data_IF_563172436727
#
_entry.id   IF_563172436727
#
_cell.length_a   1.000
_cell.length_b   1.000
_cell.length_c   1.000
_cell.angle_alpha   90.00
_cell.angle_beta   90.00
_cell.angle_gamma   90.00
#
_symmetry.space_group_name_H-M   'P 1'
#
loop_
_entity.id
_entity.type
_entity.pdbx_description
1 polymer ?
#
# COMPACT_ATOMS: atom_id res chain seq x y z
N UNK A 1 -36.70 32.18 -9.42
CA UNK A 1 -36.44 31.71 -8.59
C UNK A 1 -37.72 30.86 -8.87
N UNK A 2 -36.93 29.39 -9.16
CA UNK A 2 -38.41 28.39 -9.98
C UNK A 2 -37.56 27.31 -9.07
N UNK A 3 -38.66 26.61 -8.25
CA UNK A 3 -38.03 26.00 -7.54
C UNK A 3 -37.97 24.36 -8.86
N UNK A 4 -36.77 24.13 -8.19
CA UNK A 4 -36.19 22.35 -8.45
C UNK A 4 -37.72 21.28 -8.60
N UNK A 5 -38.15 20.64 -8.98
CA UNK A 5 -39.04 19.52 -8.40
C UNK A 5 -38.60 18.41 -8.89
N UNK A 6 -37.29 18.06 -8.60
CA UNK A 6 -36.89 16.58 -8.70
C UNK A 6 -36.52 16.11 -7.12
N UNK A 7 -37.35 15.39 -6.39
CA UNK A 7 -37.59 14.43 -5.38
C UNK A 7 -36.84 13.29 -6.22
N UNK A 8 -35.69 12.79 -6.71
CA UNK A 8 -34.93 12.08 -6.99
C UNK A 8 -34.93 11.59 -5.34
N UNK A 9 -35.10 10.26 -5.17
CA UNK A 9 -34.94 9.09 -4.26
C UNK A 9 -33.55 9.10 -4.04
N UNK A 10 -32.62 9.29 -3.54
CA UNK A 10 -31.24 9.40 -2.98
C UNK A 10 -31.07 8.03 -3.21
N UNK A 11 -30.54 7.22 -4.35
CA UNK A 11 -30.15 5.83 -4.12
C UNK A 11 -29.53 5.22 -3.03
N UNK A 12 -28.91 6.04 -2.32
CA UNK A 12 -28.48 5.30 -0.91
C UNK A 12 -29.20 6.17 -0.01
N UNK A 13 -30.66 5.58 -0.29
CA UNK A 13 -31.04 5.61 1.21
C UNK A 13 -30.90 4.80 2.06
N UNK A 14 -31.47 4.73 3.10
CA UNK A 14 -31.15 4.07 4.67
C UNK A 14 -31.30 2.46 4.42
N UNK A 15 -30.18 1.66 3.25
CA UNK A 15 -30.22 0.28 3.21
C UNK A 15 -29.71 -0.11 4.60
N UNK A 16 -30.35 -1.12 5.30
CA UNK A 16 -29.99 -1.62 6.68
C UNK A 16 -28.58 -1.57 6.74
N UNK A 17 -27.79 -1.25 7.66
CA UNK A 17 -26.11 -1.22 7.41
C UNK A 17 -25.53 -2.42 7.66
N UNK A 18 -26.57 -3.31 8.00
CA UNK A 18 -26.41 -4.87 8.10
C UNK A 18 -26.15 -5.08 6.94
N UNK A 19 -27.47 -5.60 6.17
CA UNK A 19 -27.21 -5.72 4.61
C UNK A 19 -26.14 -5.22 3.60
N UNK A 20 -25.97 -3.33 3.83
CA UNK A 20 -24.46 -3.07 2.95
C UNK A 20 -23.07 -3.59 3.27
N UNK A 21 -23.33 -3.83 4.58
CA UNK A 21 -22.27 -4.63 4.97
C UNK A 21 -21.65 -6.03 4.80
N UNK A 22 -22.62 -6.52 4.88
CA UNK A 22 -22.88 -7.86 4.09
C UNK A 22 -22.75 -8.07 2.91
N UNK A 23 -23.30 -7.41 2.37
CA UNK A 23 -22.95 -7.14 0.41
C UNK A 23 -21.93 -7.17 0.05
N UNK A 24 -21.00 -5.95 0.81
CA UNK A 24 -19.78 -5.70 0.72
C UNK A 24 -18.82 -6.83 1.17
N UNK A 25 -19.44 -7.64 2.21
CA UNK A 25 -18.44 -8.87 2.53
C UNK A 25 -18.53 -10.00 1.74
N UNK A 26 -19.67 -9.77 1.27
CA UNK A 26 -19.77 -10.86 -0.20
C UNK A 26 -19.18 -10.77 -0.93
N UNK A 27 -19.05 -9.62 -1.72
CA UNK A 27 -18.13 -8.99 -3.24
C UNK A 27 -16.89 -9.05 -2.76
N UNK A 28 -15.96 -8.46 -2.06
CA UNK A 28 -14.97 -8.69 -1.14
C UNK A 28 -14.11 -10.07 -0.67
N UNK A 29 -14.52 -10.52 0.03
CA UNK A 29 -14.39 -11.35 1.12
C UNK A 29 -14.99 -12.68 0.85
N UNK A 30 -16.05 -13.20 -0.06
CA UNK A 30 -16.82 -14.26 -0.63
C UNK A 30 -16.07 -15.49 -0.99
N UNK A 31 -14.76 -15.05 -1.59
CA UNK A 31 -14.59 -16.73 -2.48
C UNK A 31 -13.43 -16.88 -0.92
N UNK A 32 -13.03 -15.82 -0.36
CA UNK A 32 -12.06 -16.02 0.48
C UNK A 32 -12.42 -17.40 1.96
N UNK A 33 -11.10 -18.17 1.76
CA UNK A 33 -11.48 -19.90 2.96
C UNK A 33 -11.24 -19.09 4.09
N UNK A 34 -10.48 -17.89 4.61
CA UNK A 34 -10.11 -17.16 5.90
C UNK A 34 -10.22 -15.79 6.02
N UNK A 35 -10.98 -15.48 6.69
CA UNK A 35 -11.07 -13.66 6.55
C UNK A 35 -10.27 -13.38 8.53
N UNK A 36 -9.62 -12.58 8.31
CA UNK A 36 -9.46 -11.50 9.96
C UNK A 36 -10.20 -10.23 10.27
N UNK A 37 -10.35 -10.38 11.18
CA UNK A 37 -10.64 -8.71 11.17
C UNK A 37 -9.99 -8.28 12.36
N UNK A 38 -9.53 -6.62 11.94
CA UNK A 38 -9.05 -6.21 13.26
C UNK A 38 -9.82 -5.02 14.26
N UNK A 39 -10.36 -5.58 14.82
CA UNK A 39 -11.30 -5.07 16.10
C UNK A 39 -10.56 -4.10 16.83
N UNK A 40 -10.57 -2.74 17.64
CA UNK A 40 -10.03 -1.83 18.45
C UNK A 40 -11.18 -1.96 19.50
N UNK A 41 -12.35 -1.96 19.62
CA UNK A 41 -13.46 -2.00 20.51
C UNK A 41 -14.24 -1.16 20.32
N UNK A 42 -13.61 0.18 19.52
CA UNK A 42 -14.83 1.11 19.09
C UNK A 42 -15.57 0.95 18.56
N UNK A 43 -16.97 1.80 17.98
CA UNK A 43 -18.37 1.07 17.59
C UNK A 43 -18.42 0.81 16.38
N UNK A 44 -17.49 1.79 15.46
CA UNK A 44 -16.93 1.05 13.75
C UNK A 44 -16.74 -0.42 13.84
N UNK A 45 -15.39 -1.22 14.44
CA UNK A 45 -15.10 -2.06 14.84
C UNK A 45 -16.44 -3.37 15.18
N UNK A 46 -16.56 -2.63 16.11
CA UNK A 46 -17.75 -3.45 16.84
C UNK A 46 -18.60 -4.07 16.07
N UNK A 47 -19.38 -3.10 15.28
CA UNK A 47 -19.94 -3.63 14.45
C UNK A 47 -19.80 -4.34 13.10
N UNK A 48 -18.70 -3.87 12.72
CA UNK A 48 -17.93 -5.14 11.78
C UNK A 48 -17.70 -6.52 12.84
N UNK A 49 -17.57 -6.76 13.39
CA UNK A 49 -17.58 -7.95 14.02
C UNK A 49 -18.96 -8.50 14.31
N UNK A 50 -19.52 -8.15 14.77
CA UNK A 50 -21.01 -8.73 14.99
C UNK A 50 -21.71 -8.71 13.59
N UNK A 51 -21.44 -7.65 12.38
CA UNK A 51 -22.01 -8.46 11.39
C UNK A 51 -21.37 -9.46 10.62
N UNK A 52 -19.80 -9.24 11.00
CA UNK A 52 -19.11 -10.45 10.10
C UNK A 52 -19.08 -11.85 10.52
N UNK A 53 -19.37 -11.88 11.93
CA UNK A 53 -19.48 -13.63 12.72
C UNK A 53 -20.66 -13.88 12.12
N UNK A 54 -21.79 -13.61 11.84
CA UNK A 54 -22.77 -14.69 11.28
C UNK A 54 -22.32 -14.55 10.04
N UNK A 55 -22.50 -13.49 9.48
CA UNK A 55 -22.30 -13.68 7.76
C UNK A 55 -20.99 -14.79 7.87
N UNK A 56 -19.71 -14.59 8.30
CA UNK A 56 -18.82 -16.32 8.06
C UNK A 56 -19.32 -17.14 7.94
N UNK A 57 -19.94 -17.05 9.71
CA UNK A 57 -20.63 -18.60 9.55
C UNK A 57 -21.38 -18.99 8.57
N UNK A 58 -22.63 -18.37 8.25
CA UNK A 58 -23.30 -18.57 7.30
C UNK A 58 -22.28 -19.21 5.71
N UNK A 59 -21.75 -18.26 5.59
CA UNK A 59 -20.73 -18.46 4.49
C UNK A 59 -19.86 -19.91 4.35
N UNK A 60 -19.04 -20.57 5.52
CA UNK A 60 -18.49 -21.03 5.53
C UNK A 60 -16.83 -20.63 5.77
N UNK A 61 -16.84 -19.13 5.56
CA UNK A 61 -15.67 -18.66 6.25
C UNK A 61 -14.98 -18.48 7.52
N UNK A 62 -13.54 -19.24 7.47
CA UNK A 62 -13.15 -19.19 8.71
C UNK A 62 -12.74 -17.42 9.52
N UNK A 63 -13.49 -17.24 10.42
CA UNK A 63 -13.02 -15.37 11.00
C UNK A 63 -12.26 -16.14 11.65
N UNK A 64 -11.24 -15.40 12.02
CA UNK A 64 -10.72 -14.49 13.38
C UNK A 64 -10.46 -13.20 13.56
N UNK A 65 -10.37 -13.05 14.43
CA UNK A 65 -10.03 -11.71 15.18
C UNK A 65 -8.87 -10.99 15.48
N UNK A 66 -8.20 -10.01 15.50
CA UNK A 66 -7.07 -9.63 16.75
C UNK A 66 -7.77 -7.87 16.75
N UNK A 67 -6.88 -7.72 18.17
CA UNK A 67 -6.76 -6.26 18.44
C UNK A 67 -5.53 -5.92 19.06
N UNK A 68 -5.03 -4.66 18.35
CA UNK A 68 -3.85 -4.49 18.58
C UNK A 68 -3.45 -3.55 19.82
N UNK A 69 -2.69 -3.91 21.21
CA UNK A 69 -2.59 -3.09 22.34
C UNK A 69 -1.44 -1.95 21.50
N UNK A 70 -1.38 -1.09 21.69
CA UNK A 70 -0.55 0.46 21.70
C UNK A 70 0.29 0.41 22.77
N UNK A 71 0.06 -0.23 24.23
CA UNK A 71 0.77 0.37 25.52
C UNK A 71 0.84 1.65 25.53
N UNK A 72 -0.15 2.62 25.01
CA UNK A 72 0.29 3.94 25.11
C UNK A 72 -0.48 4.58 25.74
N UNK A 73 -1.41 4.17 26.31
CA UNK A 73 -2.11 4.49 27.73
C UNK A 73 -2.75 3.62 28.72
N UNK A 74 -3.23 4.15 29.70
CA UNK A 74 -3.60 3.23 30.82
C UNK A 74 -4.89 2.94 30.49
N UNK A 75 -5.23 1.37 30.50
CA UNK A 75 -6.73 1.18 30.48
C UNK A 75 -7.02 0.76 28.70
N UNK A 76 -6.20 0.23 27.84
CA UNK A 76 -6.20 -0.05 26.62
C UNK A 76 -6.24 -2.03 26.84
N UNK A 77 -5.68 -2.56 27.81
CA UNK A 77 -5.31 -3.90 28.34
C UNK A 77 -7.37 -4.54 28.62
N UNK A 78 -8.05 -3.03 28.93
CA UNK A 78 -9.16 -3.48 29.87
C UNK A 78 -10.45 -3.17 28.00
N UNK A 79 -9.86 -2.55 27.24
CA UNK A 79 -10.57 -2.43 25.94
C UNK A 79 -10.29 -3.82 24.82
N UNK A 80 -9.09 -4.38 24.83
CA UNK A 80 -8.75 -5.65 24.19
C UNK A 80 -9.64 -6.78 25.32
N UNK A 81 -9.99 -6.69 26.58
CA UNK A 81 -10.31 -7.92 27.43
C UNK A 81 -12.10 -7.65 26.91
N UNK A 82 -12.67 -6.30 26.60
CA UNK A 82 -13.93 -6.10 26.52
C UNK A 82 -14.20 -7.05 24.64
N UNK A 83 -13.08 -6.87 23.59
CA UNK A 83 -13.42 -7.75 22.57
C UNK A 83 -13.01 -9.14 22.74
N UNK A 84 -11.90 -9.37 23.55
CA UNK A 84 -12.03 -10.73 23.47
C UNK A 84 -13.18 -11.71 24.54
N UNK A 85 -13.84 -10.78 25.39
CA UNK A 85 -15.35 -11.48 25.56
C UNK A 85 -16.21 -11.24 24.83
N UNK A 86 -16.41 -10.42 23.90
CA UNK A 86 -17.21 -10.30 23.09
C UNK A 86 -16.84 -11.71 21.92
N UNK A 87 -16.25 -11.57 21.44
CA UNK A 87 -15.02 -12.68 20.52
C UNK A 87 -15.51 -13.83 20.94
N UNK A 88 -15.69 -14.32 22.53
CA UNK A 88 -16.42 -15.60 23.00
C UNK A 88 -17.30 -15.79 23.02
N UNK A 89 -18.21 -14.87 23.41
CA UNK A 89 -19.89 -15.06 23.07
C UNK A 89 -19.79 -15.19 21.61
N UNK A 90 -19.44 -15.05 20.33
CA UNK A 90 -19.71 -14.98 18.82
C UNK A 90 -19.19 -16.68 18.76
N UNK A 91 -18.31 -17.13 19.58
CA UNK A 91 -17.56 -18.60 18.65
C UNK A 91 -16.07 -17.56 18.14
N UNK A 92 -15.71 -17.08 18.53
CA UNK A 92 -14.40 -16.57 17.23
C UNK A 92 -13.54 -16.42 17.73
N UNK A 93 -12.58 -17.05 17.51
CA UNK A 93 -11.38 -16.89 17.64
C UNK A 93 -10.40 -15.56 17.77
N UNK A 94 -9.72 -15.27 18.69
CA UNK A 94 -9.22 -13.36 19.20
C UNK A 94 -7.78 -13.82 19.84
N UNK A 95 -7.09 -12.78 18.82
CA UNK A 95 -5.65 -12.78 19.20
C UNK A 95 -5.66 -10.83 19.67
N UNK A 96 -4.73 -10.73 20.98
CA UNK A 96 -4.09 -9.49 21.38
C UNK A 96 -2.65 -9.34 20.80
N UNK A 97 -2.75 -8.57 19.88
CA UNK A 97 -1.14 -8.31 19.44
C UNK A 97 -0.26 -6.87 19.93
N UNK A 98 0.65 -7.31 20.70
CA UNK A 98 1.04 -6.50 21.61
C UNK A 98 2.06 -5.70 21.05
N UNK A 99 2.24 -4.05 20.65
CA UNK A 99 2.89 -3.31 19.83
C UNK A 99 4.51 -2.95 21.48
N UNK A 100 5.27 -3.64 21.35
CA UNK A 100 6.77 -3.83 21.98
C UNK A 100 7.30 -2.77 21.44
N UNK A 101 7.43 -1.35 22.33
CA UNK A 101 8.21 -0.08 21.85
C UNK A 101 9.63 0.02 23.20
N UNK A 102 9.54 -0.84 23.94
CA UNK A 102 10.58 -1.22 25.09
C UNK A 102 10.02 0.00 26.25
N UNK A 103 8.78 0.24 25.95
CA UNK A 103 8.88 1.35 27.32
C UNK A 103 8.82 2.90 27.10
N UNK A 104 9.86 3.09 25.54
CA UNK A 104 9.67 4.11 24.90
C UNK A 104 9.15 4.55 23.82
N UNK A 105 8.13 5.50 23.32
CA UNK A 105 7.90 6.07 22.45
C UNK A 105 8.51 6.40 21.29
N UNK A 106 8.36 6.05 20.62
CA UNK A 106 8.99 6.76 19.53
C UNK A 106 9.42 8.15 19.29
N UNK A 107 11.01 8.30 18.60
CA UNK A 107 11.00 9.71 18.26
C UNK A 107 10.41 10.04 17.24
N UNK A 108 9.60 11.18 17.17
CA UNK A 108 8.80 11.50 16.02
C UNK A 108 7.49 11.66 16.20
N UNK A 109 6.85 11.15 14.57
CA UNK A 109 5.88 11.42 14.73
C UNK A 109 4.98 9.93 15.64
N UNK A 110 4.67 9.67 16.35
CA UNK A 110 4.01 8.82 17.54
C UNK A 110 3.12 8.18 16.75
N UNK A 111 1.80 8.77 16.41
CA UNK A 111 0.52 8.01 15.21
C UNK A 111 0.92 7.87 14.38
N UNK A 112 2.22 8.26 13.49
CA UNK A 112 2.57 7.57 12.32
C UNK A 112 3.30 5.98 12.48
N UNK A 113 4.25 6.05 13.73
CA UNK A 113 4.75 5.14 14.08
C UNK A 113 4.00 3.96 14.34
N UNK A 114 2.83 3.89 15.40
CA UNK A 114 1.75 3.29 15.77
C UNK A 114 0.87 2.83 14.75
N UNK A 115 0.71 3.89 13.66
CA UNK A 115 -0.48 3.01 12.99
C UNK A 115 0.78 2.50 11.77
N UNK A 116 1.88 2.30 11.72
CA UNK A 116 2.85 1.46 10.96
C UNK A 116 2.84 0.45 11.64
N UNK A 117 3.58 0.44 12.93
CA UNK A 117 3.04 -1.18 13.50
C UNK A 117 1.91 -1.94 13.87
N UNK A 118 0.97 -1.28 13.91
CA UNK A 118 -0.53 -1.66 13.81
C UNK A 118 -0.78 -2.45 12.33
N UNK A 119 -0.32 -1.97 11.42
CA UNK A 119 -0.02 -2.78 10.15
C UNK A 119 0.10 -3.94 10.01
N UNK A 120 1.83 -3.63 10.44
CA UNK A 120 3.11 -4.57 10.65
C UNK A 120 2.72 -6.19 11.55
N UNK A 121 1.99 -5.74 12.66
CA UNK A 121 1.35 -6.81 13.84
C UNK A 121 0.15 -7.59 12.84
N UNK A 122 -0.57 -6.36 12.46
CA UNK A 122 -1.55 -7.17 11.68
C UNK A 122 -1.42 -8.07 10.38
N UNK A 123 -0.24 -7.88 9.69
CA UNK A 123 0.06 -8.44 8.37
C UNK A 123 0.90 -9.65 8.57
N UNK A 124 1.58 -9.69 10.03
CA UNK A 124 2.66 -10.71 10.43
C UNK A 124 1.03 -11.88 11.02
N UNK A 125 0.34 -11.38 11.39
CA UNK A 125 -0.70 -12.43 12.01
C UNK A 125 -1.32 -12.42 11.20
N UNK A 126 -1.70 -12.36 10.11
CA UNK A 126 -2.47 -12.71 8.89
C UNK A 126 -2.26 -13.71 8.37
N UNK A 127 -0.55 -13.44 8.13
CA UNK A 127 0.19 -14.99 7.66
C UNK A 127 0.65 -15.93 8.61
N UNK A 128 0.64 -15.76 9.60
CA UNK A 128 1.11 -16.71 10.83
C UNK A 128 -0.16 -17.57 10.90
N UNK A 129 -1.70 -16.85 10.87
CA UNK A 129 -2.36 -17.80 10.96
C UNK A 129 -3.23 -18.23 9.45
N UNK A 130 -2.42 -18.24 8.31
CA UNK A 130 -2.68 -18.06 7.05
C UNK A 130 -4.66 -17.92 6.51
N UNK A 131 -4.04 -15.89 7.03
CA UNK A 131 -5.61 -15.23 6.93
C UNK A 131 -5.51 -14.74 5.12
N UNK A 132 -6.50 -15.22 4.10
CA UNK A 132 -6.53 -14.72 2.79
C UNK A 132 -6.54 -12.63 2.73
N UNK A 133 -7.46 -12.73 3.74
CA UNK A 133 -7.56 -10.93 4.22
C UNK A 133 -7.47 -10.39 5.39
N UNK A 134 -7.55 -9.55 5.47
CA UNK A 134 -7.32 -8.84 6.58
C UNK A 134 -9.10 -7.18 6.51
N UNK A 135 -10.06 -7.66 7.33
CA UNK A 135 -10.67 -6.01 7.45
C UNK A 135 -10.78 -4.96 8.04
N UNK A 136 -10.35 -3.87 7.89
CA UNK A 136 -10.80 -2.74 8.63
C UNK A 136 -11.90 -2.05 9.10
N UNK A 137 -12.61 -1.69 10.09
CA UNK A 137 -13.80 -0.78 10.56
C UNK A 137 -13.82 0.44 9.80
N UNK A 138 -13.17 1.03 8.52
CA UNK A 138 -13.39 2.01 8.14
C UNK A 138 -14.11 2.45 7.50
N UNK A 139 -15.38 3.61 7.58
CA UNK A 139 -16.46 4.02 7.09
C UNK A 139 -16.92 5.34 6.07
N UNK A 140 -17.71 5.39 5.86
CA UNK A 140 -18.13 6.55 5.13
C UNK A 140 -17.55 7.79 5.72
N UNK A 141 -17.64 7.90 6.99
CA UNK A 141 -17.49 9.40 7.72
C UNK A 141 -16.11 9.62 7.36
N UNK A 142 -15.54 8.03 7.83
CA UNK A 142 -13.34 7.97 7.02
C UNK A 142 -12.98 8.53 5.58
N UNK A 143 -14.03 8.08 4.92
CA UNK A 143 -13.98 8.66 3.71
C UNK A 143 -13.77 10.22 3.63
N UNK A 144 -15.02 10.87 4.05
CA UNK A 144 -15.08 12.34 4.35
C UNK A 144 -13.85 12.94 4.68
N UNK A 145 -13.74 12.62 5.69
CA UNK A 145 -12.51 13.06 6.53
C UNK A 145 -11.32 13.05 5.71
N UNK A 146 -11.02 12.30 5.54
CA UNK A 146 -9.70 11.63 4.55
C UNK A 146 -9.98 12.73 2.91
N UNK A 147 -10.81 12.77 2.78
CA UNK A 147 -11.00 13.81 1.48
C UNK A 147 -10.68 15.11 2.00
N UNK A 148 -11.29 15.54 3.00
CA UNK A 148 -10.69 16.81 3.30
C UNK A 148 -9.38 17.09 3.79
N UNK A 149 -8.87 16.30 4.71
CA UNK A 149 -7.62 16.03 4.76
C UNK A 149 -6.68 16.00 3.83
N UNK A 150 -6.91 15.23 2.66
CA UNK A 150 -5.90 15.55 1.71
C UNK A 150 -5.85 16.50 0.99
N UNK A 151 -7.35 16.94 0.55
CA UNK A 151 -7.60 18.35 -0.07
C UNK A 151 -6.96 19.34 0.55
N UNK A 152 -6.82 19.24 2.13
CA UNK A 152 -6.30 20.87 2.94
C UNK A 152 -4.76 20.34 2.57
N UNK A 153 -4.39 19.39 1.91
CA UNK A 153 -2.61 19.13 1.48
C UNK A 153 -2.50 19.72 0.99
N UNK A 154 -3.31 19.47 -0.63
CA UNK A 154 -3.11 19.79 -2.24
C UNK A 154 -2.67 18.48 -2.76
N UNK A 155 -3.70 17.67 -2.24
CA UNK A 155 -3.48 16.35 -3.15
C UNK A 155 -4.19 16.01 -4.70
N UNK A 156 -3.55 15.61 -5.02
CA UNK A 156 -4.14 15.26 -6.49
C UNK A 156 -4.71 14.09 -6.26
N UNK A 157 -5.58 13.73 -7.98
CA UNK A 157 -5.96 12.77 -8.02
C UNK A 157 -6.51 11.74 -7.11
N UNK A 158 -4.93 10.75 -7.44
CA UNK A 158 -4.69 9.54 -6.47
C UNK A 158 -5.12 9.78 -5.19
N UNK A 159 -4.46 10.82 -4.44
CA UNK A 159 -5.22 11.40 -3.26
C UNK A 159 -6.36 11.29 -2.91
N UNK A 160 -6.67 12.52 -4.11
CA UNK A 160 -8.30 12.92 -3.52
C UNK A 160 -9.51 11.01 -3.86
N UNK A 161 -8.79 10.45 -4.30
CA UNK A 161 -9.94 9.34 -4.60
C UNK A 161 -10.52 8.42 -3.27
N UNK A 162 -9.70 8.85 -2.55
CA UNK A 162 -10.18 8.31 -0.95
C UNK A 162 -9.08 6.96 -0.45
N UNK A 163 -10.34 6.31 0.19
CA UNK A 163 -9.57 4.85 0.12
C UNK A 163 -10.40 3.55 -0.43
N UNK A 164 -9.57 2.55 -0.66
CA UNK A 164 -9.91 1.52 -1.65
C UNK A 164 -10.90 0.80 -1.15
N UNK A 165 -11.57 0.13 -1.13
CA UNK A 165 -12.21 -0.80 -0.50
C UNK A 165 -11.18 -2.06 -0.31
N UNK A 166 -10.29 -2.72 -1.30
CA UNK A 166 -9.55 -3.70 -1.55
C UNK A 166 -7.79 -2.63 -1.60
N UNK A 167 -7.17 -3.22 -0.94
CA UNK A 167 -6.09 -2.68 -1.46
C UNK A 167 -5.22 -3.88 -0.96
N UNK A 168 -4.16 -4.38 -1.95
CA UNK A 168 -2.77 -4.87 -1.67
C UNK A 168 -1.50 -3.98 -0.90
N UNK A 169 -1.08 -4.57 0.57
CA UNK A 169 0.02 -3.65 0.56
C UNK A 169 1.11 -4.37 1.99
N UNK A 170 2.15 -4.63 1.72
CA UNK A 170 3.19 -5.41 2.24
C UNK A 170 2.84 -7.23 2.15
N UNK A 171 2.31 -7.50 1.17
CA UNK A 171 1.85 -9.01 1.41
C UNK A 171 0.37 -9.54 1.59
N UNK A 172 -0.18 -8.26 1.96
CA UNK A 172 -1.40 -8.56 2.82
C UNK A 172 -2.54 -7.97 1.82
N UNK A 173 -3.59 -8.20 1.78
CA UNK A 173 -5.65 -8.03 1.25
C UNK A 173 -5.56 -7.01 2.17
N UNK A 174 -5.77 -5.89 2.52
CA UNK A 174 -6.99 -5.13 2.90
C UNK A 174 -8.20 -4.63 2.80
N UNK A 175 -8.93 -4.98 3.68
CA UNK A 175 -10.37 -4.64 3.28
C UNK A 175 -11.04 -3.75 3.72
N UNK A 176 -12.28 -3.11 3.33
CA UNK A 176 -12.68 -1.84 4.23
C UNK A 176 -14.55 -2.12 3.31
N UNK A 177 -15.16 -3.10 4.12
CA UNK A 177 -16.41 -3.01 3.94
C UNK A 177 -17.03 -2.50 4.02
N UNK A 178 -16.93 -1.27 4.97
CA UNK A 178 -18.37 -0.17 5.31
C UNK A 178 -18.08 1.06 4.97
N UNK A 179 -17.73 1.41 3.55
CA UNK A 179 -16.61 2.83 3.57
C UNK A 179 -18.14 3.38 2.83
N UNK A 180 -18.94 2.44 2.85
CA UNK A 180 -20.69 3.01 1.89
C UNK A 180 -21.36 3.05 3.01
N UNK A 181 -21.01 3.16 4.42
CA UNK A 181 -22.33 2.90 5.48
C UNK A 181 -21.67 4.00 6.57
N UNK A 182 -22.53 4.90 7.31
CA UNK A 182 -22.68 6.22 7.85
C UNK A 182 -22.26 5.71 9.52
N UNK A 183 -20.96 5.72 10.20
CA UNK A 183 -20.50 5.81 11.81
C UNK A 183 -22.29 6.17 12.59
N UNK A 184 -23.02 6.83 12.01
CA UNK A 184 -24.55 6.97 13.24
C UNK A 184 -24.88 5.87 12.76
N UNK A 185 -25.10 5.22 11.65
CA UNK A 185 -25.89 4.23 11.21
C UNK A 185 -25.47 3.28 12.30
N UNK A 186 -24.14 2.73 11.52
CA UNK A 186 -23.34 1.33 12.47
C UNK A 186 -24.05 1.74 14.49
N UNK A 187 -23.88 3.29 14.83
CA UNK A 187 -24.45 3.45 16.42
C UNK A 187 -25.28 3.29 16.78
N UNK A 188 -26.07 3.63 15.68
CA UNK A 188 -28.30 3.21 16.16
C UNK A 188 -28.22 1.51 15.79
N UNK A 189 -27.54 1.07 14.61
CA UNK A 189 -27.57 -0.29 14.59
C UNK A 189 -27.20 -0.93 16.00
N UNK A 190 -26.03 -0.37 16.61
CA UNK A 190 -26.04 -1.17 17.86
C UNK A 190 -26.45 -0.94 18.94
N UNK A 191 -27.10 0.19 19.08
CA UNK A 191 -27.72 0.16 20.32
C UNK A 191 -29.23 -0.31 20.10
N UNK A 192 -29.80 -0.37 19.18
CA UNK A 192 -31.05 -1.14 18.59
C UNK A 192 -30.75 -2.93 19.03
N UNK A 193 -29.55 -3.50 19.19
CA UNK A 193 -29.43 -4.37 19.83
C UNK A 193 -28.88 -4.52 20.86
N UNK A 194 -28.60 -3.66 22.19
CA UNK A 194 -27.79 -3.43 23.09
C UNK A 194 -26.68 -3.71 23.41
N UNK A 195 -25.49 -4.02 22.12
CA UNK A 195 -24.03 -4.24 22.12
C UNK A 195 -23.56 -2.75 22.42
N UNK A 196 -22.73 -3.01 23.22
CA UNK A 196 -21.90 -2.07 24.39
C UNK A 196 -20.52 -1.77 23.29
N UNK A 197 -20.11 -0.72 23.24
CA UNK A 197 -18.50 -0.55 22.49
C UNK A 197 -17.92 0.22 23.52
N UNK A 198 -16.48 0.66 23.57
CA UNK A 198 -15.46 1.89 23.98
C UNK A 198 -15.29 2.75 23.22
N UNK A 199 -15.80 3.79 24.15
CA UNK A 199 -15.23 5.60 23.42
C UNK A 199 -13.84 6.30 23.85
N UNK A 200 -13.23 6.04 23.00
CA UNK A 200 -11.63 6.61 23.10
C UNK A 200 -12.03 7.47 23.19
N UNK A 201 -11.60 8.42 24.68
CA UNK A 201 -11.40 9.90 24.66
C UNK A 201 -10.50 10.30 24.03
N UNK A 202 -9.83 9.85 23.42
CA UNK A 202 -8.64 10.68 22.36
C UNK A 202 -9.29 10.86 21.03
N UNK A 203 -10.79 10.38 20.77
CA UNK A 203 -11.10 10.65 19.56
C UNK A 203 -11.80 12.02 19.88
N UNK A 204 -12.23 12.69 20.70
CA UNK A 204 -12.32 14.11 21.09
C UNK A 204 -11.87 15.28 20.68
N UNK A 205 -10.16 14.90 21.34
CA UNK A 205 -8.83 15.98 20.94
C UNK A 205 -8.66 16.05 19.91
N UNK A 206 -8.57 17.64 20.16
CA UNK A 206 -8.12 18.70 19.12
C UNK A 206 -6.60 18.88 18.43
N UNK A 207 -6.09 18.00 19.42
CA UNK A 207 -4.21 17.84 19.08
C UNK A 207 -4.12 17.03 17.65
N UNK A 208 -5.54 16.69 17.19
CA UNK A 208 -5.67 15.54 16.55
C UNK A 208 -5.70 15.85 15.20
N UNK A 209 -5.43 15.92 13.83
CA UNK A 209 -5.57 16.70 12.60
C UNK A 209 -7.25 16.24 11.77
N UNK A 210 -7.37 14.32 12.54
CA UNK A 210 -8.37 14.16 11.83
C UNK A 210 -10.05 14.64 12.95
N UNK A 211 -9.40 14.92 14.13
CA UNK A 211 -10.10 15.44 15.22
C UNK A 211 -11.24 16.72 14.65
N UNK A 212 -10.05 17.65 14.22
CA UNK A 212 -10.42 18.74 13.51
C UNK A 212 -10.59 18.80 12.53
N UNK A 213 -10.65 18.09 11.46
CA UNK A 213 -11.52 17.78 10.23
C UNK A 213 -12.61 17.50 10.49
N UNK A 214 -13.09 16.63 11.30
CA UNK A 214 -14.24 16.27 11.93
C UNK A 214 -15.41 17.21 12.19
N UNK A 215 -14.30 18.16 13.22
CA UNK A 215 -15.33 19.12 13.69
C UNK A 215 -15.04 20.29 12.54
N UNK A 216 -14.52 20.18 11.52
CA UNK A 216 -15.00 21.53 10.18
C UNK A 216 -15.74 20.83 9.44
N UNK A 217 -15.71 19.33 8.97
CA UNK A 217 -16.91 18.99 8.41
C UNK A 217 -18.62 19.68 9.18
N UNK A 218 -18.41 19.26 10.39
CA UNK A 218 -19.80 19.59 10.86
C UNK A 218 -20.25 20.96 11.55
N UNK A 219 -19.25 21.74 11.52
CA UNK A 219 -19.56 23.14 11.26
C UNK A 219 -20.19 23.91 10.32
N UNK A 220 -19.52 23.19 9.05
CA UNK A 220 -19.69 24.16 7.86
C UNK A 220 -20.82 22.81 7.09
N UNK A 221 -21.49 22.18 7.99
CA UNK A 221 -22.59 21.83 7.27
C UNK A 221 -22.12 20.98 6.23
N UNK A 222 -21.13 20.42 6.00
CA UNK A 222 -20.49 19.44 4.40
C UNK A 222 -21.53 18.26 4.69
N UNK A 223 -22.29 17.93 3.72
CA UNK A 223 -22.92 16.41 3.50
C UNK A 223 -21.90 15.46 3.47
N UNK A 224 -22.12 14.29 4.93
CA UNK A 224 -20.28 13.36 4.35
C UNK A 224 -21.06 12.41 3.23
N UNK A 225 -22.23 11.88 3.22
CA UNK A 225 -22.50 10.79 1.77
C UNK A 225 -22.26 11.88 0.29
N UNK A 226 -21.90 13.57 0.58
CA UNK A 226 -21.93 14.22 -0.79
C UNK A 226 -20.18 14.33 -0.89
N UNK A 227 -18.83 14.26 0.55
CA UNK A 227 -17.98 14.38 -0.06
C UNK A 227 -17.48 12.90 -0.61
N UNK A 228 -18.20 11.82 0.20
CA UNK A 228 -18.01 10.39 0.14
C UNK A 228 -18.00 9.93 -1.24
N UNK A 229 -19.27 10.35 -2.51
CA UNK A 229 -19.70 10.16 -3.18
C UNK A 229 -18.47 10.67 -4.33
N UNK A 230 -18.16 12.40 -4.12
CA UNK A 230 -17.03 12.98 -4.65
C UNK A 230 -16.05 12.23 -4.90
N UNK A 231 -15.26 11.84 -3.80
CA UNK A 231 -14.13 11.09 -3.35
C UNK A 231 -14.63 9.04 -4.08
N UNK A 232 -15.89 9.15 -4.21
CA UNK A 232 -16.17 7.92 -5.49
C UNK A 232 -16.15 8.00 -6.80
N UNK A 233 -16.24 8.79 -7.44
CA UNK A 233 -15.91 9.75 -8.80
C UNK A 233 -14.71 10.20 -8.99
N UNK A 234 -13.71 10.52 -8.21
CA UNK A 234 -12.43 10.60 -8.14
C UNK A 234 -12.11 9.65 -8.45
N UNK A 235 -12.72 8.30 -7.83
CA UNK A 235 -11.92 7.27 -7.86
C UNK A 235 -11.54 6.70 -9.48
N UNK A 236 -13.40 6.61 -9.31
CA UNK A 236 -14.05 5.86 -11.10
C UNK A 236 -12.72 6.90 -12.13
N UNK A 237 -12.30 8.03 -12.14
CA UNK A 237 -11.57 8.71 -12.72
C UNK A 237 -10.03 8.52 -12.69
N UNK A 238 -10.04 8.22 -11.82
CA UNK A 238 -8.35 7.33 -11.31
C UNK A 238 -8.25 6.34 -12.21
N UNK A 239 -9.58 5.44 -12.19
CA UNK A 239 -9.04 3.90 -12.90
C UNK A 239 -9.37 4.36 -14.01
N UNK A 240 -9.70 5.05 -15.02
CA UNK A 240 -9.99 4.58 -16.10
C UNK A 240 -8.79 5.73 -16.66
N UNK A 241 -8.32 6.55 -16.08
CA UNK A 241 -6.47 7.12 -16.30
C UNK A 241 -5.85 6.08 -16.09
N UNK A 242 -5.58 5.16 -14.92
CA UNK A 242 -4.79 4.08 -14.78
C UNK A 242 -5.01 3.14 -16.14
N UNK A 243 -6.37 2.77 -16.78
CA UNK A 243 -6.76 2.28 -18.04
C UNK A 243 -6.10 2.52 -19.17
N UNK A 244 -5.92 3.82 -19.38
CA UNK A 244 -5.77 4.49 -20.28
C UNK A 244 -3.95 4.51 -20.40
N UNK A 245 -3.67 4.88 -19.41
CA UNK A 245 -2.19 4.52 -18.67
C UNK A 245 -1.55 3.20 -19.32
N UNK A 246 -2.45 2.44 -18.75
CA UNK A 246 -2.00 0.63 -19.24
C UNK A 246 -1.61 0.17 -20.53
N UNK A 247 -3.07 0.72 -21.41
CA UNK A 247 -3.15 0.98 -23.04
C UNK A 247 -1.81 1.82 -23.80
N UNK A 248 -1.22 2.85 -23.11
CA UNK A 248 -0.14 3.50 -23.63
C UNK A 248 1.16 3.03 -23.52
N UNK A 249 1.15 1.99 -22.54
CA UNK A 249 2.35 1.20 -21.75
C UNK A 249 2.48 0.39 -22.48
N UNK A 250 2.24 -0.42 -23.77
CA UNK A 250 2.24 -0.99 -24.79
C UNK A 250 3.93 -1.13 -24.91
N UNK A 251 4.24 -0.22 -25.46
CA UNK A 251 5.77 -0.37 -25.83
C UNK A 251 7.01 -0.50 -24.44
N UNK A 252 6.54 -0.55 -23.58
CA UNK A 252 7.50 0.01 -22.04
C UNK A 252 8.13 -1.62 -21.93
N UNK A 253 9.37 -1.70 -21.98
CA UNK A 253 10.56 -2.91 -21.66
C UNK A 253 10.86 -3.10 -20.55
N UNK A 254 10.64 -4.10 -19.39
CA UNK A 254 11.61 -4.33 -18.65
C UNK A 254 12.94 -5.41 -19.29
N UNK A 255 13.91 -4.82 -18.96
CA UNK A 255 15.44 -5.41 -19.20
C UNK A 255 16.27 -4.97 -18.43
N UNK A 256 16.51 -6.36 -17.64
CA UNK A 256 17.50 -6.46 -16.68
C UNK A 256 17.50 -5.99 -15.18
N UNK A 257 16.70 -5.06 -15.13
CA UNK A 257 16.29 -4.85 -13.69
C UNK A 257 16.41 -3.17 -14.21
N UNK A 258 16.48 -2.59 -15.49
CA UNK A 258 16.25 -1.47 -16.19
C UNK A 258 14.81 -1.42 -16.61
N UNK A 259 13.89 -0.25 -16.71
CA UNK A 259 12.46 -0.05 -17.00
C UNK A 259 12.85 0.87 -18.64
N UNK A 260 12.28 0.73 -19.46
CA UNK A 260 12.57 1.42 -20.83
C UNK A 260 11.03 1.82 -21.02
N UNK A 261 11.03 2.85 -21.47
CA UNK A 261 9.53 3.57 -21.88
C UNK A 261 9.86 4.47 -23.15
N UNK A 262 9.17 3.80 -24.16
CA UNK A 262 9.30 4.90 -25.45
C UNK A 262 9.03 6.49 -25.72
N UNK A 263 9.77 6.89 -26.69
CA UNK A 263 9.28 8.14 -26.67
C UNK A 263 7.68 8.95 -26.54
N UNK A 264 6.56 7.55 -27.29
CA UNK A 264 5.35 7.96 -27.28
C UNK A 264 4.96 8.38 -25.59
N UNK A 265 5.55 7.83 -24.58
CA UNK A 265 4.93 7.77 -23.25
C UNK A 265 5.37 9.61 -23.08
N UNK A 266 6.43 9.74 -23.27
CA UNK A 266 6.67 11.17 -22.70
C UNK A 266 6.16 12.27 -24.07
N UNK A 267 5.41 12.05 -24.76
CA UNK A 267 4.37 12.71 -25.76
C UNK A 267 2.92 12.74 -25.11
N UNK A 268 2.59 11.87 -23.93
CA UNK A 268 1.44 11.66 -23.12
C UNK A 268 1.22 12.80 -22.80
N UNK A 269 -0.63 13.31 -22.50
CA UNK A 269 -0.61 14.54 -21.48
C UNK A 269 -0.11 14.07 -20.14
N UNK A 270 0.07 15.51 -19.52
CA UNK A 270 0.81 15.31 -18.39
C UNK A 270 0.86 14.75 -17.16
N UNK A 271 -0.83 14.42 -17.19
CA UNK A 271 -1.18 13.34 -15.93
C UNK A 271 -0.82 11.39 -16.18
N UNK A 272 -1.18 11.53 -17.76
CA UNK A 272 -0.51 9.83 -18.40
C UNK A 272 0.74 9.81 -18.18
N UNK A 273 1.49 10.75 -18.22
CA UNK A 273 2.99 10.90 -18.22
C UNK A 273 3.64 10.38 -16.99
N UNK A 274 2.83 11.35 -15.75
CA UNK A 274 3.00 11.54 -14.40
C UNK A 274 3.22 10.10 -14.07
N UNK A 275 2.01 8.91 -14.41
CA UNK A 275 1.38 8.45 -13.52
C UNK A 275 2.54 7.27 -14.26
N UNK A 276 2.75 6.97 -15.50
CA UNK A 276 3.83 6.14 -15.75
C UNK A 276 4.82 6.02 -15.25
N UNK A 277 5.44 7.36 -15.39
CA UNK A 277 6.82 7.58 -14.90
C UNK A 277 6.94 7.06 -12.84
N UNK A 278 5.73 7.64 -12.05
CA UNK A 278 5.93 7.46 -10.70
C UNK A 278 5.47 5.40 -10.60
N UNK A 279 5.07 5.23 -11.70
CA UNK A 279 4.43 3.51 -11.40
C UNK A 279 6.35 2.97 -11.99
N UNK A 280 6.73 3.60 -12.88
CA UNK A 280 8.16 3.19 -13.07
C UNK A 280 9.46 3.19 -11.87
N UNK A 281 9.10 4.44 -11.39
CA UNK A 281 9.60 4.89 -9.96
C UNK A 281 9.77 3.56 -9.13
N UNK A 282 8.91 3.65 -8.63
CA UNK A 282 8.08 2.34 -7.58
C UNK A 282 8.38 0.98 -8.13
N UNK A 283 8.20 0.62 -9.22
CA UNK A 283 8.84 -0.49 -9.77
C UNK A 283 10.56 -0.82 -9.83
N UNK A 284 11.37 0.24 -9.91
CA UNK A 284 12.26 0.13 -9.55
C UNK A 284 13.17 0.03 -8.69
N UNK A 285 12.05 0.99 -7.24
CA UNK A 285 12.67 0.82 -5.77
C UNK A 285 11.81 -0.54 -5.16
N UNK A 286 10.30 -0.59 -5.68
CA UNK A 286 9.61 -1.89 -4.65
C UNK A 286 9.10 -0.82 -3.68
N UNK A 287 8.92 0.30 -3.88
CA UNK A 287 8.33 1.11 -2.98
C UNK A 287 6.44 1.03 -2.85
N UNK A 288 5.64 1.46 -1.87
CA UNK A 288 4.55 1.11 -1.76
C UNK A 288 3.81 2.34 -2.11
N UNK A 289 4.17 3.43 -2.32
CA UNK A 289 4.02 4.85 -2.47
C UNK A 289 4.72 5.84 -3.42
N UNK A 290 4.38 6.39 -4.67
CA UNK A 290 4.94 7.56 -5.38
C UNK A 290 5.92 8.54 -4.51
N UNK A 291 6.81 8.86 -5.14
CA UNK A 291 7.69 10.73 -4.88
C UNK A 291 6.87 11.18 -4.32
N UNK A 292 6.51 12.37 -3.59
CA UNK A 292 6.21 13.39 -3.52
C UNK A 292 5.85 14.22 -4.91
N UNK A 293 4.65 15.12 -4.77
CA UNK A 293 4.14 15.31 -6.41
C UNK A 293 5.45 16.71 -6.92
N UNK A 294 5.74 17.58 -5.85
CA UNK A 294 6.99 18.64 -6.69
C UNK A 294 8.54 17.93 -7.38
N UNK A 295 8.67 16.90 -6.45
CA UNK A 295 9.80 16.02 -6.57
C UNK A 295 9.76 15.49 -8.09
N UNK A 296 8.43 14.46 -8.20
CA UNK A 296 8.21 14.05 -9.17
C UNK A 296 8.09 15.31 -10.47
N UNK A 297 7.53 16.58 -10.64
CA UNK A 297 7.42 17.36 -11.20
C UNK A 297 8.87 17.92 -11.68
N UNK A 298 9.38 18.44 -10.84
CA UNK A 298 10.90 18.87 -11.00
C UNK A 298 11.57 17.29 -11.94
N UNK A 299 11.82 16.05 -11.89
CA UNK A 299 12.15 15.43 -12.57
C UNK A 299 11.48 15.06 -13.86
N UNK A 300 9.85 15.57 -14.00
CA UNK A 300 9.50 15.81 -15.34
C UNK A 300 9.88 16.80 -16.04
N UNK A 301 10.08 18.09 -15.85
CA UNK A 301 10.59 19.35 -16.17
C UNK A 301 11.85 18.71 -16.99
N UNK A 302 12.92 17.91 -16.04
CA UNK A 302 14.12 17.76 -16.41
C UNK A 302 14.36 16.65 -17.40
N UNK A 303 13.09 15.81 -17.59
CA UNK A 303 13.31 14.79 -18.79
C UNK A 303 12.27 15.94 -19.91
N UNK A 304 11.53 16.46 -20.05
CA UNK A 304 11.16 17.31 -21.18
C UNK A 304 11.91 18.20 -21.34
N UNK A 305 12.98 18.58 -20.86
CA UNK A 305 14.43 19.02 -20.80
C UNK A 305 15.66 18.89 -21.54
N UNK A 306 15.22 16.74 -21.69
CA UNK A 306 16.25 15.81 -22.11
C UNK A 306 17.82 15.65 -21.22
N UNK A 307 17.37 16.26 -20.14
CA UNK A 307 18.41 16.04 -19.09
C UNK A 307 17.65 14.99 -18.29
N UNK A 308 18.91 14.41 -17.55
CA UNK A 308 18.90 13.21 -16.49
C UNK A 308 18.50 13.75 -15.26
N UNK A 309 17.76 12.83 -14.78
CA UNK A 309 17.15 13.50 -13.43
C UNK A 309 17.40 11.96 -12.53
N UNK A 310 17.65 12.69 -11.19
CA UNK A 310 17.49 11.53 -9.83
C UNK A 310 16.24 11.35 -8.96
N UNK A 311 15.96 10.25 -8.67
CA UNK A 311 14.74 10.67 -7.56
C UNK A 311 14.64 9.47 -6.96
N UNK A 312 14.72 9.61 -5.74
CA UNK A 312 13.96 8.26 -4.76
C UNK A 312 15.28 7.12 -4.60
N UNK A 313 16.58 7.29 -5.57
CA UNK A 313 17.53 6.28 -5.91
C UNK A 313 17.07 5.45 -6.97
N UNK A 314 16.04 6.18 -8.00
CA UNK A 314 16.31 5.92 -9.23
C UNK A 314 17.08 7.06 -10.62
N UNK A 315 17.53 7.20 -11.15
CA UNK A 315 17.60 7.42 -12.54
C UNK A 315 17.18 7.42 -13.63
N UNK A 316 16.32 8.87 -13.93
CA UNK A 316 15.76 8.74 -15.34
C UNK A 316 16.48 9.30 -16.07
N UNK A 317 16.48 8.36 -17.27
CA UNK A 317 18.13 8.92 -17.88
C UNK A 317 17.20 9.05 -19.74
N UNK A 318 16.92 10.44 -20.23
CA UNK A 318 16.26 10.24 -21.74
C UNK A 318 17.33 9.35 -21.97
N UNK A 319 16.88 8.99 -23.74
CA UNK A 319 17.43 8.09 -24.87
C UNK A 319 17.36 7.86 -26.23
N UNK A 320 17.65 8.24 -27.12
CA UNK A 320 17.56 8.37 -28.46
C UNK A 320 15.84 7.87 -28.46
N UNK A 321 15.35 6.62 -27.79
CA UNK A 321 14.19 6.16 -28.24
C UNK A 321 13.10 6.16 -27.42
N UNK A 322 13.32 7.18 -26.44
CA UNK A 322 12.50 7.61 -24.99
C UNK A 322 13.50 7.52 -23.70
N UNK A 323 12.66 6.96 -22.44
CA UNK A 323 13.42 7.10 -20.91
C UNK A 323 13.93 5.65 -20.53
N UNK A 324 15.29 5.40 -19.94
CA UNK A 324 16.02 4.95 -19.25
C UNK A 324 15.34 4.99 -17.88
N UNK A 325 14.76 4.14 -16.65
CA UNK A 325 14.63 4.02 -15.79
C UNK A 325 15.63 2.94 -15.07
N UNK A 326 16.12 3.24 -14.34
CA UNK A 326 17.96 2.53 -13.56
C UNK A 326 17.69 2.89 -11.96
N UNK A 327 18.49 1.89 -11.40
CA UNK A 327 18.74 2.08 -10.07
C UNK A 327 19.79 2.88 -9.80
N UNK A 328 20.03 3.66 -9.01
CA UNK A 328 21.12 4.94 -8.60
C UNK A 328 21.90 3.56 -8.31
N UNK A 329 23.19 3.69 -8.26
CA UNK A 329 24.83 2.90 -7.86
C UNK A 329 24.93 3.44 -6.54
N UNK A 330 24.74 4.57 -6.11
CA UNK A 330 24.66 5.17 -4.38
C UNK A 330 23.89 4.10 -3.88
N UNK A 331 21.99 4.52 -4.26
CA UNK A 331 20.73 3.60 -3.62
C UNK A 331 21.70 2.07 -3.69
N UNK A 332 21.55 1.44 -4.79
CA UNK A 332 22.12 0.22 -4.19
C UNK A 332 23.38 -0.31 -3.57
N UNK A 333 24.42 -0.06 -3.53
CA UNK A 333 25.68 0.13 -2.83
C UNK A 333 25.06 0.37 -0.83
N UNK A 334 24.19 1.50 -0.98
CA UNK A 334 23.71 1.26 0.70
C UNK A 334 22.71 -0.10 0.88
N UNK A 335 22.09 -0.55 -0.11
CA UNK A 335 21.33 -1.72 0.15
C UNK A 335 22.31 -3.04 1.17
N UNK A 336 21.27 -3.67 2.12
CA UNK A 336 22.29 -4.00 3.08
C UNK A 336 23.03 -5.74 1.80
N UNK A 337 24.06 -6.01 2.14
CA UNK A 337 24.72 -6.93 2.05
C UNK A 337 23.40 -8.80 2.24
N UNK A 338 23.41 -8.96 1.07
CA UNK A 338 22.56 -10.38 1.57
C UNK A 338 23.38 -12.08 1.34
N UNK A 339 23.11 -12.43 2.26
CA UNK A 339 23.94 -13.67 2.39
C UNK A 339 23.50 -14.95 1.66
N UNK A 340 24.04 -16.12 1.41
CA UNK A 340 23.21 -17.50 0.49
C UNK A 340 22.81 -17.96 1.79
N UNK A 341 21.45 -17.81 1.03
CA UNK A 341 20.65 -19.37 1.88
C UNK A 341 21.09 -20.91 1.96
N UNK A 342 20.61 -21.65 2.73
CA UNK A 342 20.72 -23.19 2.78
C UNK A 342 20.55 -23.72 1.53
N UNK A 343 19.43 -23.41 0.69
CA UNK A 343 19.51 -23.52 -0.80
C UNK A 343 20.32 -23.24 -1.59
N UNK A 344 21.15 -22.31 -1.75
CA UNK A 344 22.04 -21.71 -2.68
C UNK A 344 21.76 -20.10 -2.85
N UNK A 345 20.49 -19.92 -2.31
CA UNK A 345 19.72 -18.67 -3.22
C UNK A 345 19.88 -17.30 -2.29
N UNK A 346 19.50 -16.35 -2.86
CA UNK A 346 19.41 -14.73 -1.76
C UNK A 346 18.43 -14.22 -3.02
N UNK A 347 17.82 -13.16 -1.67
CA UNK A 347 17.30 -11.85 -2.33
C UNK A 347 18.01 -10.76 -2.27
N UNK A 348 18.12 -9.69 -2.66
CA UNK A 348 19.23 -8.47 -3.08
C UNK A 348 18.15 -7.31 -3.65
N UNK A 349 18.76 -6.31 -2.77
CA UNK A 349 17.90 -5.04 -2.89
C UNK A 349 16.79 -4.77 -3.62
N UNK A 350 15.86 -5.97 -2.52
CA UNK A 350 14.61 -6.25 -3.21
C UNK A 350 14.23 -6.24 -4.28
N UNK A 351 15.08 -6.62 -5.50
CA UNK A 351 15.20 -6.38 -7.09
C UNK A 351 15.75 -7.64 -7.36
N UNK A 352 16.33 -8.22 -7.42
CA UNK A 352 17.05 -9.43 -7.83
C UNK A 352 17.04 -10.66 -6.92
N UNK A 353 16.84 -12.12 -7.57
CA UNK A 353 17.06 -13.10 -7.37
C UNK A 353 17.96 -13.55 -7.78
N UNK A 354 18.97 -14.03 -6.88
CA UNK A 354 20.03 -15.11 -7.20
C UNK A 354 19.65 -16.32 -6.76
N UNK A 355 20.36 -17.55 -7.52
CA UNK A 355 20.74 -18.87 -7.41
C UNK A 355 21.63 -19.27 -7.87
N UNK A 356 22.17 -20.31 -7.23
CA UNK A 356 23.45 -21.01 -7.26
C UNK A 356 24.60 -20.28 -6.78
N UNK A 357 24.27 -19.72 -5.46
CA UNK A 357 25.33 -19.18 -4.85
C UNK A 357 25.95 -20.38 -4.20
N UNK A 358 27.19 -19.98 -3.68
CA UNK A 358 28.03 -21.20 -3.04
C UNK A 358 28.06 -20.38 -1.55
N UNK A 359 27.92 -21.89 -0.81
CA UNK A 359 28.17 -21.16 0.66
C UNK A 359 28.99 -20.00 1.05
N UNK A 360 28.38 -19.30 2.31
CA UNK A 360 28.33 -18.52 2.63
C UNK A 360 29.26 -17.15 1.62
N UNK A 361 28.30 -17.19 0.30
CA UNK A 361 28.83 -16.04 -0.57
C UNK A 361 28.07 -14.62 -0.18
N UNK A 362 28.54 -14.20 -0.25
CA UNK A 362 27.94 -12.58 -0.02
C UNK A 362 27.40 -11.82 -1.66
N UNK A 363 26.22 -11.19 -1.51
CA UNK A 363 25.73 -10.15 -2.62
C UNK A 363 25.71 -8.78 -1.82
N UNK A 364 26.00 -7.91 -3.07
CA UNK A 364 26.45 -6.50 -2.48
C UNK A 364 26.27 -6.01 -4.30
N UNK A 365 26.59 -4.68 -4.35
CA UNK A 365 26.35 -4.07 -5.46
C UNK A 365 27.56 -4.11 -6.17
N UNK A 366 27.80 -4.17 -7.29
CA UNK A 366 28.74 -4.36 -7.87
C UNK A 366 30.05 -3.16 -7.94
N UNK A 367 31.43 -3.77 -7.34
CA UNK A 367 32.68 -2.51 -7.27
C UNK A 367 32.63 -2.17 -8.69
N UNK A 368 32.66 -1.38 -8.28
CA UNK A 368 33.99 -0.16 -9.80
C UNK A 368 34.78 -0.95 -9.82
N UNK A 369 35.49 -1.56 -9.45
CA UNK A 369 36.92 -2.12 -9.46
C UNK A 369 36.51 -3.19 -10.36
N UNK A 370 35.66 -4.12 -9.66
CA UNK A 370 35.52 -5.69 -10.30
C UNK A 370 34.64 -5.05 -12.04
N UNK A 371 34.06 -4.07 -12.13
CA UNK A 371 33.38 -3.89 -12.97
C UNK A 371 34.54 -3.83 -14.39
N UNK A 372 35.66 -2.83 -14.23
CA UNK A 372 36.71 -2.04 -14.78
C UNK A 372 37.73 -2.84 -15.23
N UNK A 373 37.37 -3.89 -14.78
CA UNK A 373 38.73 -5.96 -14.65
C UNK A 373 37.76 -6.35 -15.92
N UNK A 374 36.24 -6.10 -16.51
CA UNK A 374 35.86 -6.94 -17.19
C UNK A 374 35.68 -6.24 -18.50
N UNK A 375 35.08 -6.85 -19.74
CA UNK A 375 34.91 -6.16 -20.85
C UNK A 375 33.23 -6.22 -20.83
N UNK A 376 32.79 -5.10 -20.01
CA UNK A 376 31.27 -5.00 -19.74
C UNK A 376 30.83 -3.91 -21.30
N UNK A 377 31.48 -3.53 -22.13
CA UNK A 377 30.85 -3.13 -23.12
C UNK A 377 30.04 -3.75 -24.08
N UNK A 378 30.50 -4.84 -24.38
CA UNK A 378 29.53 -5.84 -24.74
C UNK A 378 28.64 -6.92 -24.48
N UNK A 379 27.66 -6.17 -22.83
CA UNK A 379 26.84 -6.15 -22.54
C UNK A 379 25.87 -5.48 -23.10
N UNK A 380 25.46 -4.88 -23.34
CA UNK A 380 24.21 -3.93 -23.97
C UNK A 380 23.97 -3.06 -22.83
N UNK A 381 24.50 -3.35 -22.05
CA UNK A 381 24.23 -2.57 -20.65
C UNK A 381 24.63 -1.16 -20.25
N UNK A 382 24.01 -0.07 -19.94
CA UNK A 382 24.74 1.28 -19.56
C UNK A 382 25.78 1.03 -18.12
N UNK A 383 26.66 1.45 -18.16
CA UNK A 383 27.65 0.96 -17.08
C UNK A 383 26.84 1.40 -15.87
N UNK A 384 25.98 2.50 -15.60
CA UNK A 384 25.42 2.88 -14.03
C UNK A 384 24.56 1.18 -14.24
N UNK A 385 23.75 1.02 -14.97
CA UNK A 385 22.94 -0.40 -14.80
C UNK A 385 24.34 -1.64 -13.90
N UNK A 386 25.24 -1.38 -14.63
CA UNK A 386 25.83 -2.87 -14.12
C UNK A 386 26.74 -2.16 -12.86
N UNK A 387 27.03 -1.34 -12.56
CA UNK A 387 27.07 -0.68 -10.91
C UNK A 387 26.19 -0.87 -9.76
N UNK A 388 24.64 -0.70 -10.33
CA UNK A 388 23.58 -0.91 -9.47
C UNK A 388 23.27 -2.31 -9.52
N UNK A 389 23.53 -3.44 -10.50
CA UNK A 389 23.38 -4.95 -10.48
C UNK A 389 24.66 -5.11 -9.38
N UNK A 390 23.87 -6.93 -8.98
CA UNK A 390 24.54 -7.59 -8.65
C UNK A 390 26.02 -8.06 -8.46
N UNK A 391 27.08 -7.76 -7.30
CA UNK A 391 27.82 -8.92 -7.12
C UNK A 391 27.88 -9.69 -6.30
N UNK A 392 28.77 -10.88 -6.19
CA UNK A 392 28.20 -12.44 -5.39
C UNK A 392 30.43 -12.10 -5.36
N UNK A 393 30.53 -12.27 -3.70
CA UNK A 393 31.76 -12.28 -3.58
C UNK A 393 31.59 -13.71 -2.69
N UNK A 394 32.51 -14.70 -3.34
CA UNK A 394 32.58 -16.00 -2.88
C UNK A 394 33.97 -16.47 -2.87
N UNK A 395 35.00 -17.22 -1.84
CA UNK A 395 36.10 -17.77 -1.99
C UNK A 395 37.54 -16.53 -2.17
N UNK A 396 37.17 -15.43 -2.12
CA UNK A 396 38.15 -14.29 -2.55
C UNK A 396 38.09 -14.08 -3.88
N UNK A 397 36.79 -14.09 -4.38
CA UNK A 397 36.51 -13.70 -5.78
C UNK A 397 35.61 -12.91 -5.44
N UNK A 398 35.47 -12.10 -6.82
CA UNK A 398 33.87 -11.30 -7.09
C UNK A 398 33.90 -11.60 -8.83
N UNK A 399 32.43 -12.49 -8.43
CA UNK A 399 31.40 -12.78 -9.81
C UNK A 399 30.55 -11.76 -9.86
N UNK A 400 30.40 -11.53 -10.98
CA UNK A 400 29.15 -10.51 -11.68
C UNK A 400 28.01 -11.49 -12.42
N UNK A 401 27.50 -11.80 -12.23
CA UNK A 401 26.43 -12.78 -13.06
C UNK A 401 25.70 -12.28 -14.15
N UNK A 402 25.43 -11.19 -14.33
CA UNK A 402 25.21 -10.47 -15.66
C UNK A 402 26.55 -10.34 -17.02
N UNK A 403 27.20 -10.29 -16.24
CA UNK A 403 28.48 -10.19 -17.56
C UNK A 403 29.35 -11.68 -17.27
N UNK A 404 29.28 -12.69 -16.14
CA UNK A 404 29.77 -13.99 -16.36
C UNK A 404 28.70 -15.31 -16.27
N UNK A 405 28.41 -15.17 -17.46
CA UNK A 405 27.25 -16.47 -17.55
C UNK A 405 27.92 -17.89 -16.97
N UNK A 406 28.97 -18.08 -17.56
CA UNK A 406 29.44 -19.25 -16.97
C UNK A 406 29.58 -19.85 -15.81
N UNK A 407 29.54 -18.63 -14.90
CA UNK A 407 30.01 -18.88 -13.51
C UNK A 407 29.31 -19.48 -12.22
N UNK A 408 28.27 -20.47 -13.00
CA UNK A 408 27.00 -21.24 -12.24
C UNK A 408 26.17 -20.38 -11.14
N UNK A 409 26.38 -19.11 -11.26
CA UNK A 409 25.63 -17.81 -10.64
C UNK A 409 24.50 -17.77 -11.34
N UNK A 410 23.25 -17.51 -11.12
CA UNK A 410 22.66 -16.58 -12.57
C UNK A 410 22.02 -15.47 -11.08
N UNK A 411 21.37 -13.92 -11.62
CA UNK A 411 20.72 -13.37 -11.46
C UNK A 411 19.59 -12.81 -12.11
N UNK A 412 18.38 -12.30 -11.81
CA UNK A 412 17.28 -12.38 -12.24
C UNK A 412 16.13 -11.89 -11.55
N UNK A 413 16.03 -10.77 -12.05
CA UNK A 413 14.78 -8.98 -11.87
C UNK A 413 13.77 -9.89 -11.06
N UNK A 414 13.87 -9.76 -10.01
CA UNK A 414 12.06 -9.93 -9.29
C UNK A 414 11.04 -9.44 -9.59
N UNK A 415 11.14 -8.32 -10.70
CA UNK A 415 9.90 -8.09 -11.02
C UNK A 415 10.40 -7.33 -13.06
N UNK A 416 8.86 -7.61 -13.71
CA UNK A 416 9.15 -7.84 -15.11
C UNK A 416 8.02 -7.18 -15.44
N UNK A 417 7.78 -6.78 -16.71
CA UNK A 417 6.89 -5.99 -17.27
C UNK A 417 5.21 -5.88 -16.39
N UNK A 418 4.81 -6.92 -16.81
CA UNK A 418 3.43 -7.42 -15.36
C UNK A 418 3.51 -6.88 -14.55
N UNK A 419 4.64 -6.76 -13.27
CA UNK A 419 4.72 -5.89 -12.36
C UNK A 419 4.37 -4.70 -12.28
N UNK A 420 4.88 -3.91 -13.23
CA UNK A 420 4.77 -2.67 -13.49
C UNK A 420 3.43 -2.25 -13.94
N UNK A 421 2.81 -3.25 -14.82
CA UNK A 421 1.81 -2.77 -14.98
C UNK A 421 0.39 -2.44 -14.16
N UNK A 422 0.70 -4.22 -12.75
CA UNK A 422 0.03 -4.04 -11.58
C UNK A 422 0.27 -3.25 -10.84
N UNK A 423 1.91 -2.00 -10.75
CA UNK A 423 1.61 -1.51 -10.29
C UNK A 423 1.19 -0.13 -10.62
N UNK A 424 0.84 0.19 -11.83
CA UNK A 424 0.03 1.69 -12.75
C UNK A 424 -1.40 0.99 -12.54
N UNK A 425 -1.81 0.28 -12.49
CA UNK A 425 -3.28 -0.13 -11.85
C UNK A 425 -3.20 -0.28 -10.54
N UNK A 426 -2.59 -0.69 -9.40
CA UNK A 426 -2.96 -0.43 -8.04
C UNK A 426 -2.85 0.73 -7.34
N UNK A 427 -3.54 0.63 -5.97
CA UNK A 427 -3.83 1.84 -5.29
C UNK A 427 -3.37 2.01 -4.15
#
# INVERSE_FOLDING_TARGET
>A
MAADPAGGTDPLGPADPEEAVRAELDRLAGALPALGLAVSGGSDSTALLHIAAPWAQARGVRLAVATVDHRLRPGSGDEAAAVARACAALGVPHRVLVWDHGGRAPAGNLMAAARAARLRLLADWADGAELGAVALGHTMDDQAETLVMRLGRGAGLDGLSGMAAARQQGGTLWLRPMLGVRRAALRDWLTARGLGWSDDPTNDDPGFDRVRVRQAIAALDLPVPGLARSAAWLSEARAALADHAATVAAGVEADRGMLLLPTAVLAQPAETRRRLIAAGLRWVTGADYAPRGDDLSRLLAALAAGAPATLAGVIARPRADGVALLREPAAAARAPAAEAGADGSAIWDDRWRLLGLPPGARVTATPPAALAARDWRGAGLPRVALLAAPAVEAGGRTLLPLLDPGAGVTATPLRGRADWLAILRAH
#
